data_IF_396435376528
#
_entry.id   IF_396435376528
#
_cell.length_a   1.000
_cell.length_b   1.000
_cell.length_c   1.000
_cell.angle_alpha   90.00
_cell.angle_beta   90.00
_cell.angle_gamma   90.00
#
_symmetry.space_group_name_H-M   'P 1'
#
loop_
_entity.id
_entity.type
_entity.pdbx_description
1 polymer ?
#
# COMPACT_ATOMS: atom_id res chain seq x y z
N UNK A 1 -2.03 9.73 17.65
CA UNK A 1 -3.39 9.25 17.82
C UNK A 1 -2.96 7.78 16.94
N UNK A 2 -2.93 6.87 17.68
CA UNK A 2 -3.04 5.17 17.00
C UNK A 2 -4.86 5.23 16.61
N UNK A 3 -5.35 5.40 15.59
CA UNK A 3 -6.55 4.42 15.54
C UNK A 3 -6.79 3.12 15.47
N UNK A 4 -7.11 2.40 17.12
CA UNK A 4 -6.54 1.40 17.58
C UNK A 4 -7.34 0.38 16.87
N UNK A 5 -8.28 0.28 15.62
CA UNK A 5 -8.79 -0.55 14.80
C UNK A 5 -8.52 -0.51 13.10
N UNK A 6 -7.72 -0.07 13.35
CA UNK A 6 -7.40 -0.09 11.19
C UNK A 6 -5.64 -0.20 11.11
N UNK A 7 -5.88 -1.13 9.89
CA UNK A 7 -4.64 -1.42 9.44
C UNK A 7 -4.17 -0.30 8.20
N UNK A 8 -3.34 0.29 8.33
CA UNK A 8 -2.58 0.85 7.24
C UNK A 8 -1.94 0.54 5.90
N UNK A 9 -2.25 0.20 4.66
CA UNK A 9 -1.79 -0.17 3.72
C UNK A 9 -1.33 0.58 3.07
N UNK A 10 -0.50 0.83 2.33
CA UNK A 10 0.79 1.39 1.29
C UNK A 10 0.99 0.70 0.12
N UNK A 11 0.37 1.36 -0.77
CA UNK A 11 1.09 0.46 -2.80
C UNK A 11 2.45 0.18 -2.42
N UNK A 12 3.34 0.97 -1.75
CA UNK A 12 4.77 0.61 -1.95
C UNK A 12 5.34 -1.06 -1.25
N UNK A 13 4.13 -1.52 -0.20
CA UNK A 13 4.49 -2.87 0.06
C UNK A 13 4.32 -3.65 -0.44
N UNK A 14 3.34 -3.53 -1.70
CA UNK A 14 3.30 -4.94 -3.12
C UNK A 14 4.25 -4.18 -4.20
N UNK A 15 4.88 -3.14 -3.78
CA UNK A 15 5.97 -3.30 -5.23
C UNK A 15 7.43 -3.53 -5.35
N UNK A 16 7.14 -4.71 -6.53
CA UNK A 16 8.50 -5.81 -6.77
C UNK A 16 9.67 -4.39 -6.88
N UNK A 17 9.53 -3.70 -7.44
CA UNK A 17 10.52 -3.07 -8.14
C UNK A 17 11.90 -2.59 -6.62
N UNK A 18 10.84 -2.38 -5.91
CA UNK A 18 11.58 -2.01 -4.58
C UNK A 18 12.38 -2.83 -3.86
N UNK A 19 13.50 -2.71 -2.69
CA UNK A 19 14.00 -3.54 -2.42
C UNK A 19 13.27 -3.44 -0.75
N UNK A 20 12.92 -4.68 0.38
CA UNK A 20 12.76 -4.41 1.80
C UNK A 20 13.20 -3.48 2.59
N UNK A 21 14.19 -3.00 2.30
CA UNK A 21 14.53 -1.02 2.88
C UNK A 21 13.84 -0.44 2.63
N UNK A 22 13.31 -0.23 1.26
CA UNK A 22 12.58 0.73 0.77
C UNK A 22 11.24 0.43 1.27
N UNK A 23 10.55 -0.57 1.57
CA UNK A 23 9.03 -0.77 1.73
C UNK A 23 8.05 -1.49 1.46
N UNK A 24 8.94 -2.41 0.90
CA UNK A 24 8.20 -3.78 0.49
C UNK A 24 8.14 -4.52 1.44
N UNK A 25 6.86 -5.06 1.52
CA UNK A 25 6.77 -6.09 3.10
C UNK A 25 7.02 -7.64 2.49
N UNK A 26 6.18 -7.56 0.94
CA UNK A 26 6.13 -9.28 0.60
C UNK A 26 7.32 -9.75 -0.18
N UNK A 27 7.53 -11.28 0.04
CA UNK A 27 8.31 -11.52 -0.73
C UNK A 27 8.21 -11.03 -2.73
N UNK A 28 9.29 -11.36 -3.51
CA UNK A 28 9.16 -10.45 -4.59
C UNK A 28 8.22 -11.82 -5.60
N UNK A 29 8.30 -12.80 -5.41
CA UNK A 29 6.82 -13.91 -6.17
C UNK A 29 5.20 -13.20 -5.87
N UNK A 30 5.35 -12.22 -5.13
CA UNK A 30 4.09 -12.00 -4.63
C UNK A 30 3.85 -10.70 -4.95
N UNK A 31 4.50 -9.80 -5.03
CA UNK A 31 4.75 -8.06 -5.13
C UNK A 31 4.57 -8.04 -6.75
N UNK A 32 4.16 -6.89 -7.16
CA UNK A 32 3.43 -6.50 -8.26
C UNK A 32 4.37 -5.17 -9.02
N UNK A 33 5.15 -5.04 -10.11
CA UNK A 33 5.44 -4.28 -9.97
C UNK A 33 4.81 -2.45 -10.59
N UNK A 34 5.13 -1.69 -9.79
CA UNK A 34 4.44 -0.21 -9.87
C UNK A 34 2.96 -0.25 -9.39
N UNK A 35 2.26 -0.86 -7.83
CA UNK A 35 1.34 -0.87 -7.86
C UNK A 35 0.61 -0.04 -7.98
N UNK A 36 -0.90 0.18 -8.06
CA UNK A 36 -1.52 1.34 -8.39
C UNK A 36 -3.14 1.52 -7.30
N UNK A 37 -3.01 2.69 -6.89
CA UNK A 37 -4.03 2.62 -5.36
C UNK A 37 -5.87 1.58 -5.89
N UNK A 38 -6.01 2.66 -7.07
CA UNK A 38 -7.35 1.63 -7.78
C UNK A 38 -6.94 0.03 -7.68
N UNK A 39 -5.66 -0.53 -8.24
CA UNK A 39 -5.88 -2.15 -8.20
C UNK A 39 -5.90 -2.50 -6.81
N UNK A 40 -5.55 -1.94 -6.02
CA UNK A 40 -5.30 -2.19 -4.55
C UNK A 40 -7.41 -2.48 -3.80
N UNK A 41 -7.80 -1.14 -4.26
CA UNK A 41 -8.95 -0.57 -3.81
C UNK A 41 -10.04 -2.06 -4.62
N UNK A 42 -9.81 -2.45 -5.96
CA UNK A 42 -10.63 -3.79 -6.51
C UNK A 42 -9.92 -4.96 -5.43
N UNK A 43 -8.95 -4.68 -5.49
CA UNK A 43 -8.74 -6.10 -5.05
C UNK A 43 -9.53 -6.29 -3.03
N UNK A 44 -9.94 -5.31 -2.66
CA UNK A 44 -10.36 -5.14 -1.30
C UNK A 44 -11.74 -5.14 -1.35
N UNK A 45 -12.19 -4.74 -2.58
CA UNK A 45 -13.76 -5.09 -2.98
C UNK A 45 -13.73 -6.57 -3.36
N UNK A 46 -13.03 -6.96 -3.97
CA UNK A 46 -13.31 -8.68 -4.08
C UNK A 46 -13.01 -9.18 -2.68
N UNK A 47 -12.78 -9.38 -1.80
CA UNK A 47 -12.23 -9.49 -0.31
C UNK A 47 -13.44 -8.81 0.15
N UNK A 48 -14.38 -8.40 -0.43
CA UNK A 48 -15.60 -7.86 1.28
C UNK A 48 -14.88 -7.14 2.04
N UNK A 49 -13.82 -6.62 1.81
CA UNK A 49 -13.32 -5.82 3.00
C UNK A 49 -13.62 -4.32 3.07
N UNK A 50 -13.86 -3.55 4.63
CA UNK A 50 -14.35 -2.20 4.59
C UNK A 50 -12.98 -1.51 4.22
N UNK A 51 -12.72 -0.59 3.82
CA UNK A 51 -11.64 0.59 3.50
C UNK A 51 -11.97 1.42 3.55
N UNK A 52 -11.24 2.45 3.43
CA UNK A 52 -10.84 3.89 3.39
C UNK A 52 -9.85 4.39 2.53
N UNK A 53 -10.14 4.91 2.08
CA UNK A 53 -9.17 5.76 0.61
C UNK A 53 -8.81 7.03 1.07
N UNK A 54 -7.50 7.28 1.64
CA UNK A 54 -7.05 8.55 1.92
C UNK A 54 -5.53 9.03 0.42
N UNK A 55 -6.34 9.51 -0.28
CA UNK A 55 -5.55 10.14 -1.87
C UNK A 55 -4.53 11.35 -1.65
N UNK A 56 -4.19 11.57 -0.40
CA UNK A 56 -3.31 12.73 -0.13
C UNK A 56 -2.12 11.88 0.77
N UNK A 57 -1.77 10.80 1.34
CA UNK A 57 -0.94 10.12 2.31
C UNK A 57 0.26 10.56 1.31
N UNK A 58 1.22 10.39 2.03
CA UNK A 58 2.96 10.46 1.50
C UNK A 58 3.25 9.39 2.63
N UNK A 59 3.89 8.61 1.82
CA UNK A 59 4.63 7.01 2.61
C UNK A 59 5.78 7.95 3.54
N UNK A 60 5.31 7.44 4.68
CA UNK A 60 6.61 8.30 5.48
C UNK A 60 8.43 7.89 5.16
N UNK A 61 8.49 7.08 4.38
CA UNK A 61 10.02 6.98 3.93
C UNK A 61 10.34 7.43 2.61
N UNK A 62 9.15 7.84 2.15
CA UNK A 62 9.04 8.91 0.19
C UNK A 62 8.21 9.85 0.85
N UNK A 63 8.38 10.42 1.82
CA UNK A 63 7.27 12.17 1.85
C UNK A 63 6.80 12.72 0.31
N UNK A 64 8.21 12.75 -0.43
CA UNK A 64 7.93 13.69 -1.31
C UNK A 64 6.82 12.87 -3.00
N UNK A 65 6.56 11.30 -2.73
CA UNK A 65 5.62 10.78 -3.27
C UNK A 65 4.12 10.66 -2.98
N UNK A 66 3.13 11.39 -2.84
CA UNK A 66 2.02 11.27 -2.57
C UNK A 66 1.29 10.05 -3.21
N UNK A 67 0.51 9.56 -3.11
CA UNK A 67 -0.34 8.02 -3.24
C UNK A 67 -1.72 8.41 -2.76
#
# INVERSE_FOLDING_TARGET
MRKQNKIVVWPVYFDSTRARGQGRKIPKKYAVPNPKLDEICKALDKLKLKYEVVADAAYPKMPWRKT
#
